data_IF_589029496389
#
_entry.id   IF_589029496389
#
_cell.length_a   1.000
_cell.length_b   1.000
_cell.length_c   1.000
_cell.angle_alpha   90.00
_cell.angle_beta   90.00
_cell.angle_gamma   90.00
#
_symmetry.space_group_name_H-M   'P 1'
#
loop_
_entity.id
_entity.type
_entity.pdbx_description
1 polymer ?
#
# COMPACT_ATOMS: atom_id res chain seq x y z
N UNK A 1 7.24 0.85 -8.19
CA UNK A 1 6.68 1.74 -9.04
C UNK A 1 7.82 2.30 -10.30
N UNK A 2 7.80 2.02 -11.46
CA UNK A 2 9.01 2.28 -12.26
C UNK A 2 8.75 3.81 -12.99
N UNK A 3 7.68 4.74 -12.47
CA UNK A 3 7.47 6.03 -12.71
C UNK A 3 8.31 6.93 -11.45
N UNK A 4 8.23 6.32 -10.28
CA UNK A 4 9.05 6.94 -9.08
C UNK A 4 10.10 6.12 -9.02
N UNK A 5 10.57 5.27 -9.92
CA UNK A 5 11.72 4.56 -9.31
C UNK A 5 11.81 4.06 -7.29
N UNK A 6 10.75 4.02 -7.43
CA UNK A 6 10.57 3.70 -5.86
C UNK A 6 9.81 2.50 -5.42
N UNK A 7 10.23 1.87 -4.49
CA UNK A 7 9.15 1.16 -3.59
C UNK A 7 7.79 1.15 -3.81
N UNK A 8 6.37 0.44 -4.28
CA UNK A 8 5.68 1.04 -3.64
C UNK A 8 5.05 -0.68 -3.17
N UNK A 9 4.56 -0.15 -1.68
CA UNK A 9 3.49 -1.22 -0.68
C UNK A 9 2.12 -1.13 -1.00
N UNK A 10 1.56 -2.07 -1.25
CA UNK A 10 -0.07 -2.49 -1.54
C UNK A 10 -0.68 -3.08 -0.20
N UNK A 11 -1.66 -2.84 0.46
CA UNK A 11 -2.10 -3.37 1.79
C UNK A 11 -3.83 -3.29 1.38
N UNK A 12 -4.74 -4.18 1.51
CA UNK A 12 -5.92 -4.35 1.67
C UNK A 12 -6.44 -4.61 2.83
N UNK A 13 -7.52 -4.61 3.48
CA UNK A 13 -8.50 -5.93 4.31
C UNK A 13 -9.24 -6.73 3.92
N UNK A 14 -9.08 -6.55 2.26
CA UNK A 14 -9.42 -7.94 1.64
C UNK A 14 -8.92 -9.33 1.50
N UNK A 15 -8.41 -10.00 2.82
CA UNK A 15 -7.04 -10.80 2.31
C UNK A 15 -8.37 -11.82 1.94
N UNK A 16 -7.67 -13.04 1.04
CA UNK A 16 -7.98 -13.70 0.15
C UNK A 16 -8.75 -13.80 -1.49
N UNK A 17 -8.68 -12.33 -1.83
CA UNK A 17 -9.46 -12.16 -2.90
C UNK A 17 -7.95 -11.96 -3.91
N UNK A 18 -8.28 -11.76 -5.02
CA UNK A 18 -7.61 -11.20 -5.88
C UNK A 18 -7.13 -10.09 -5.91
N UNK A 19 -5.70 -9.00 -5.45
CA UNK A 19 -5.84 -8.10 -5.75
C UNK A 19 -6.16 -7.09 -6.67
N UNK A 20 -5.85 -7.05 -7.88
CA UNK A 20 -6.21 -6.53 -9.07
C UNK A 20 -8.03 -6.70 -8.96
N UNK A 21 -8.62 -7.56 -8.31
CA UNK A 21 -9.94 -7.33 -8.26
C UNK A 21 -10.51 -6.29 -7.74
N UNK A 22 -9.84 -6.54 -6.16
CA UNK A 22 -9.74 -5.20 -5.49
C UNK A 22 -9.38 -3.87 -5.94
N UNK A 23 -8.55 -3.76 -6.64
CA UNK A 23 -8.22 -2.65 -7.10
C UNK A 23 -9.17 -1.99 -8.65
N UNK A 24 -9.94 -3.11 -9.32
CA UNK A 24 -10.94 -2.70 -10.30
C UNK A 24 -12.32 -2.18 -9.47
N UNK A 25 -12.73 -2.68 -8.22
CA UNK A 25 -14.16 -3.06 -7.72
C UNK A 25 -14.37 -1.85 -6.82
N UNK A 26 -12.76 -1.97 -5.85
CA UNK A 26 -13.26 -1.33 -4.45
C UNK A 26 -11.69 -0.41 -4.21
N UNK A 27 -11.64 0.23 -5.33
CA UNK A 27 -10.15 0.97 -5.00
C UNK A 27 -9.60 1.57 -3.77
N UNK A 28 -10.86 2.09 -3.27
CA UNK A 28 -10.66 2.67 -2.33
C UNK A 28 -10.28 1.79 -0.63
N UNK A 29 -10.40 0.70 -0.85
CA UNK A 29 -9.49 -0.56 0.03
C UNK A 29 -7.91 -0.62 -0.29
N UNK A 30 -7.81 -0.58 -1.19
CA UNK A 30 -6.23 -0.33 -1.14
C UNK A 30 -5.70 0.85 -0.57
N UNK A 31 -4.74 0.79 0.58
CA UNK A 31 -3.96 1.65 0.63
C UNK A 31 -2.41 1.68 0.09
N UNK A 32 -1.73 2.89 -0.03
CA UNK A 32 -0.82 2.94 -1.22
C UNK A 32 0.30 3.72 -0.35
N UNK A 33 1.77 2.94 -0.15
CA UNK A 33 2.69 3.65 0.25
C UNK A 33 3.79 3.64 -0.50
N UNK A 34 4.00 4.82 -0.62
CA UNK A 34 5.55 4.98 -1.86
C UNK A 34 6.39 5.47 -0.47
N UNK A 35 7.86 4.04 -1.14
CA UNK A 35 8.75 4.14 -0.17
C UNK A 35 10.15 4.41 -0.69
N UNK A 36 10.66 5.49 -0.23
CA UNK A 36 11.75 6.71 -0.46
C UNK A 36 12.78 5.63 -0.54
N UNK A 37 13.93 5.41 -1.92
CA UNK A 37 14.92 4.18 -2.12
C UNK A 37 16.09 5.07 -1.18
N UNK A 38 16.20 5.99 -0.51
CA UNK A 38 17.26 6.66 0.37
C UNK A 38 16.62 6.46 1.97
N UNK A 39 15.91 6.82 2.16
CA UNK A 39 15.05 6.92 3.51
C UNK A 39 14.67 5.90 4.05
N UNK A 40 14.43 4.84 3.04
CA UNK A 40 13.59 3.44 3.37
C UNK A 40 11.80 3.30 4.16
N UNK A 41 11.43 2.56 4.23
CA UNK A 41 10.15 2.63 5.01
C UNK A 41 10.01 3.12 6.54
N UNK A 42 9.67 4.50 6.28
CA UNK A 42 9.61 5.18 8.09
C UNK A 42 8.39 5.13 8.78
N UNK A 43 8.90 4.83 10.15
CA UNK A 43 8.04 4.24 11.63
C UNK A 43 6.68 5.39 11.50
N UNK A 44 6.32 6.30 10.91
CA UNK A 44 5.24 6.50 10.88
C UNK A 44 3.98 6.02 9.40
N UNK A 45 5.06 5.92 8.41
CA UNK A 45 3.81 5.07 7.50
C UNK A 45 3.74 3.32 8.02
N UNK A 46 4.79 3.20 8.66
CA UNK A 46 3.92 1.26 9.05
C UNK A 46 3.01 2.07 9.75
N UNK A 47 3.01 3.34 11.06
CA UNK A 47 1.61 2.92 11.68
C UNK A 47 0.55 3.62 10.82
N UNK A 48 0.39 4.44 10.26
CA UNK A 48 -0.23 4.88 9.27
C UNK A 48 -1.38 3.66 8.75
N UNK A 49 -0.13 2.62 7.75
CA UNK A 49 -0.80 1.76 7.50
C UNK A 49 -1.74 0.76 8.42
N UNK A 50 -0.91 0.77 9.76
CA UNK A 50 -1.67 -0.35 10.42
C UNK A 50 -3.12 0.30 11.00
N UNK A 51 -3.00 1.62 10.99
CA UNK A 51 -4.50 1.72 11.60
C UNK A 51 -5.09 2.05 10.54
N UNK A 52 -4.79 1.79 9.53
CA UNK A 52 -5.92 2.25 8.07
C UNK A 52 -6.15 0.42 7.95
N UNK A 53 -5.82 -0.48 8.16
CA UNK A 53 -5.64 -2.25 8.37
C UNK A 53 -6.70 -2.36 9.45
N UNK A 54 -6.74 -1.75 10.52
CA UNK A 54 -7.22 -2.30 11.24
C UNK A 54 -6.58 -3.37 12.38
#
# INVERSE_FOLDING_TARGET
DRENKSVLIMASTEGGMDIEHVAETTPEKIHKITVDPNAGLLGYQKRDLGLALG
#
